data_IF_965840437825
#
_entry.id   IF_965840437825
#
_cell.length_a   1.000
_cell.length_b   1.000
_cell.length_c   1.000
_cell.angle_alpha   90.00
_cell.angle_beta   90.00
_cell.angle_gamma   90.00
#
_symmetry.space_group_name_H-M   'P 1'
#
loop_
_entity.id
_entity.type
_entity.pdbx_description
1 polymer ?
#
# COMPACT_ATOMS: atom_id res chain seq x y z
N UNK A 1 17.06 9.45 -78.71
CA UNK A 1 17.48 8.73 -77.40
C UNK A 1 18.03 9.68 -76.53
N UNK A 2 16.45 9.14 -75.27
CA UNK A 2 16.06 10.55 -74.42
C UNK A 2 16.35 9.14 -73.24
N UNK A 3 17.22 8.75 -72.46
CA UNK A 3 16.93 8.22 -70.90
C UNK A 3 16.14 9.00 -69.74
N UNK A 4 14.83 7.87 -69.64
CA UNK A 4 14.65 8.74 -68.33
C UNK A 4 15.06 7.75 -67.40
N UNK A 5 15.37 8.91 -66.29
CA UNK A 5 15.55 8.41 -65.04
C UNK A 5 14.24 8.51 -64.08
N UNK A 6 13.71 7.14 -63.41
CA UNK A 6 12.94 7.01 -62.68
C UNK A 6 14.04 7.34 -60.81
N UNK A 7 13.64 8.22 -60.78
CA UNK A 7 13.72 8.57 -58.93
C UNK A 7 12.66 7.45 -57.97
N UNK A 8 13.63 6.50 -57.46
CA UNK A 8 12.81 5.74 -56.40
C UNK A 8 12.65 6.72 -55.31
N UNK A 9 11.50 6.95 -55.07
CA UNK A 9 11.10 7.87 -53.22
C UNK A 9 11.20 6.75 -52.61
N UNK A 10 12.31 6.00 -52.08
CA UNK A 10 12.02 5.28 -50.76
C UNK A 10 11.21 5.92 -49.87
N UNK A 11 10.36 5.80 -48.94
CA UNK A 11 9.60 6.92 -48.13
C UNK A 11 10.28 5.65 -46.99
N UNK A 12 10.97 6.06 -45.89
CA UNK A 12 11.11 5.83 -45.24
C UNK A 12 10.38 6.30 -44.18
N UNK A 13 9.43 5.00 -43.35
CA UNK A 13 8.27 5.17 -42.26
C UNK A 13 9.76 5.06 -40.82
N UNK A 14 10.06 5.83 -40.03
CA UNK A 14 10.20 5.83 -39.10
C UNK A 14 9.32 5.82 -37.97
N UNK A 15 9.19 4.12 -37.76
CA UNK A 15 8.35 3.89 -36.39
C UNK A 15 8.78 4.10 -35.35
N UNK A 16 8.48 5.56 -34.32
CA UNK A 16 8.83 5.70 -33.51
C UNK A 16 7.97 5.02 -32.15
N UNK A 17 8.80 3.93 -31.99
CA UNK A 17 8.10 2.72 -30.71
C UNK A 17 8.16 3.92 -29.38
N UNK A 18 7.23 4.50 -29.09
CA UNK A 18 7.56 5.08 -27.75
C UNK A 18 7.02 4.34 -26.82
N UNK A 19 8.05 3.55 -25.68
CA UNK A 19 8.32 2.48 -25.14
C UNK A 19 7.54 3.37 -23.80
N UNK A 20 6.68 3.50 -23.70
CA UNK A 20 5.74 3.71 -22.52
C UNK A 20 6.32 2.66 -20.94
N UNK A 21 7.48 3.13 -20.57
CA UNK A 21 7.93 2.86 -19.33
C UNK A 21 6.48 2.75 -18.29
N UNK A 22 6.06 1.62 -18.04
CA UNK A 22 5.18 1.96 -16.85
C UNK A 22 6.14 2.28 -15.71
N UNK A 23 5.99 3.54 -15.12
CA UNK A 23 6.80 3.43 -13.93
C UNK A 23 5.68 3.25 -13.08
N UNK A 24 5.93 1.44 -12.34
CA UNK A 24 5.47 0.93 -11.32
C UNK A 24 5.43 1.71 -9.95
N UNK A 25 4.81 2.58 -9.43
CA UNK A 25 4.74 3.56 -8.46
C UNK A 25 5.78 2.31 -7.21
N UNK A 26 6.86 2.21 -6.72
CA UNK A 26 7.05 1.49 -5.92
C UNK A 26 6.60 1.60 -4.61
N UNK A 27 6.10 1.04 -4.16
CA UNK A 27 5.36 1.04 -2.75
C UNK A 27 6.01 1.96 -1.80
N UNK A 28 5.41 2.97 -1.39
CA UNK A 28 5.69 3.73 -0.41
C UNK A 28 6.37 3.22 0.92
N UNK A 29 7.35 2.55 0.90
CA UNK A 29 7.88 1.67 2.11
C UNK A 29 8.12 2.80 3.26
N UNK A 30 7.89 2.71 4.74
CA UNK A 30 8.26 3.56 5.75
C UNK A 30 8.67 2.24 6.63
N UNK A 31 9.85 3.01 7.59
CA UNK A 31 10.68 1.87 8.55
C UNK A 31 10.47 3.23 10.08
N UNK A 32 10.45 2.67 10.73
CA UNK A 32 10.46 3.23 12.29
C UNK A 32 11.31 2.14 13.31
N UNK A 33 12.89 2.27 13.54
CA UNK A 33 13.45 1.44 14.49
C UNK A 33 12.83 1.99 15.64
N UNK A 34 12.86 1.09 16.93
CA UNK A 34 12.98 1.03 18.03
C UNK A 34 13.63 0.95 18.78
N UNK A 35 14.10 1.61 20.18
CA UNK A 35 15.50 1.27 21.00
C UNK A 35 15.97 0.28 21.11
N UNK A 36 14.99 -1.09 21.56
CA UNK A 36 15.73 -2.47 21.27
C UNK A 36 15.98 -2.80 20.06
N UNK A 37 16.11 -1.90 19.34
CA UNK A 37 16.99 -2.93 17.87
C UNK A 37 15.78 -3.95 17.00
N UNK A 38 14.65 -4.01 17.46
CA UNK A 38 13.59 -3.98 17.02
C UNK A 38 12.81 -2.89 16.01
N UNK A 39 11.68 -3.39 14.94
CA UNK A 39 11.73 -1.89 13.80
C UNK A 39 9.83 -2.60 13.18
N UNK A 40 9.84 -1.47 12.96
CA UNK A 40 8.44 -1.58 11.87
C UNK A 40 8.19 -1.10 10.72
N UNK A 41 7.68 -1.95 10.10
CA UNK A 41 7.79 -1.43 8.42
C UNK A 41 6.43 -0.71 8.19
N UNK A 42 5.86 -0.19 7.61
CA UNK A 42 4.59 0.48 6.80
C UNK A 42 4.43 0.67 5.20
N UNK A 43 3.65 0.24 4.79
CA UNK A 43 3.87 -0.17 3.64
C UNK A 43 2.31 -0.33 2.90
N UNK A 44 1.91 0.63 1.76
CA UNK A 44 0.48 0.54 1.02
C UNK A 44 0.92 -1.26 -0.09
N UNK A 45 -0.27 -1.62 0.32
CA UNK A 45 -0.14 -2.78 -0.09
C UNK A 45 -1.08 -2.68 -1.71
N UNK A 46 -0.50 -2.45 -2.72
CA UNK A 46 -1.28 -2.13 -4.22
C UNK A 46 -1.61 -3.81 -4.68
N UNK A 47 -2.79 -4.00 -4.14
CA UNK A 47 -3.28 -5.22 -5.30
C UNK A 47 -3.68 -4.61 -6.55
N UNK A 48 -3.41 -5.63 -7.36
CA UNK A 48 -3.35 -5.49 -8.90
C UNK A 48 -5.57 -4.79 -9.00
N UNK A 49 -5.70 -3.54 -9.15
CA UNK A 49 -6.48 -3.13 -9.39
C UNK A 49 -6.63 -3.55 -10.87
N UNK A 50 -8.24 -3.72 -11.09
CA UNK A 50 -8.39 -3.93 -12.64
C UNK A 50 -8.78 -1.84 -12.56
N UNK A 51 -8.02 -1.71 -13.41
CA UNK A 51 -8.39 -0.54 -13.96
C UNK A 51 -9.25 0.27 -14.79
N UNK A 52 -10.57 0.29 -14.11
CA UNK A 52 -12.01 1.00 -14.71
C UNK A 52 -11.62 2.32 -14.55
N UNK A 53 -11.40 2.84 -15.77
CA UNK A 53 -10.95 3.88 -16.47
C UNK A 53 -12.08 4.97 -16.18
N UNK A 54 -13.26 4.21 -15.71
CA UNK A 54 -14.44 5.21 -15.00
C UNK A 54 -14.71 4.96 -13.77
N UNK A 55 -14.14 4.19 -13.06
CA UNK A 55 -13.85 3.70 -11.56
C UNK A 55 -13.84 4.96 -10.61
N UNK A 56 -14.51 6.10 -9.94
CA UNK A 56 -14.20 7.09 -8.81
C UNK A 56 -13.81 6.02 -7.11
N UNK A 57 -13.97 5.17 -7.39
CA UNK A 57 -14.70 3.43 -6.05
C UNK A 57 -12.92 3.27 -6.21
N UNK A 58 -11.86 3.23 -4.92
CA UNK A 58 -11.26 2.48 -5.10
C UNK A 58 -11.08 1.79 -3.42
N UNK A 59 -10.68 0.31 -3.63
CA UNK A 59 -10.00 -0.37 -2.28
C UNK A 59 -8.78 -0.37 -1.81
N UNK A 60 -8.01 0.14 -1.57
CA UNK A 60 -6.61 -0.03 -0.58
C UNK A 60 -6.42 -0.38 0.80
N UNK A 61 -4.89 -1.19 1.10
CA UNK A 61 -5.27 -1.58 1.80
C UNK A 61 -3.45 -0.82 2.46
N UNK A 62 -2.92 -0.85 3.69
CA UNK A 62 -2.16 -0.05 3.91
C UNK A 62 -1.49 -1.54 5.66
N UNK A 63 -0.20 -1.83 5.83
CA UNK A 63 0.10 -2.26 6.51
C UNK A 63 1.17 -2.03 7.10
N UNK A 64 1.27 -2.33 8.65
CA UNK A 64 2.92 -2.29 9.47
C UNK A 64 2.65 -3.42 10.33
N UNK A 65 3.93 -3.85 9.89
CA UNK A 65 4.49 -5.11 10.12
C UNK A 65 5.85 -4.93 11.49
N UNK A 66 5.19 -5.41 12.37
CA UNK A 66 6.47 -5.70 13.35
C UNK A 66 7.72 -6.23 13.50
N UNK A 67 9.02 -6.30 13.58
CA UNK A 67 10.01 -7.11 13.37
C UNK A 67 10.70 -6.97 14.36
N UNK A 68 11.19 -8.44 15.12
CA UNK A 68 12.20 -7.73 16.24
C UNK A 68 13.77 -7.26 15.36
N UNK A 69 14.80 -7.72 16.36
CA UNK A 69 15.87 -7.33 16.26
C UNK A 69 16.77 -8.29 15.80
N UNK A 70 16.54 -9.23 15.30
CA UNK A 70 16.84 -10.39 14.56
C UNK A 70 15.77 -10.60 12.98
N UNK A 71 15.60 -9.45 12.82
CA UNK A 71 14.77 -9.39 10.96
C UNK A 71 13.30 -10.14 10.96
N UNK A 72 13.59 -10.91 11.96
CA UNK A 72 11.72 -11.96 12.11
C UNK A 72 10.61 -11.20 12.57
N UNK A 73 10.02 -11.78 11.51
CA UNK A 73 8.22 -10.71 11.18
C UNK A 73 7.61 -11.34 12.42
N UNK A 74 7.19 -11.06 13.10
CA UNK A 74 6.42 -10.91 14.62
C UNK A 74 4.54 -11.09 14.48
N UNK A 75 4.35 -9.68 13.89
CA UNK A 75 2.86 -9.35 13.94
C UNK A 75 2.35 -8.32 13.00
N UNK A 76 1.47 -8.55 12.68
CA UNK A 76 1.11 -6.96 11.47
C UNK A 76 -0.57 -6.67 11.52
N UNK A 77 -0.48 -5.34 11.68
CA UNK A 77 -2.11 -4.93 11.52
C UNK A 77 -2.24 -4.30 9.97
N UNK A 78 -2.92 -4.25 9.63
CA UNK A 78 -3.80 -4.12 8.45
C UNK A 78 -4.82 -3.19 7.88
N UNK A 79 -5.06 -2.03 7.68
CA UNK A 79 -6.05 -0.80 7.48
C UNK A 79 -6.69 -1.49 5.96
N UNK A 80 -7.74 -1.91 5.61
CA UNK A 80 -8.56 -2.20 4.33
C UNK A 80 -9.71 -1.24 4.01
N UNK A 81 -9.50 0.11 3.56
CA UNK A 81 -10.39 1.22 2.97
C UNK A 81 -10.98 1.17 1.83
N UNK A 82 -12.19 1.45 1.46
CA UNK A 82 -12.63 1.58 0.49
C UNK A 82 -13.37 3.32 0.50
N UNK A 83 -13.22 3.85 -0.63
CA UNK A 83 -12.93 5.41 -0.92
C UNK A 83 -13.62 5.59 -2.28
N UNK A 84 -14.35 6.74 -2.30
CA UNK A 84 -15.06 7.33 -3.35
C UNK A 84 -14.60 8.49 -3.28
N UNK A 85 -14.13 8.78 -4.50
CA UNK A 85 -13.11 10.15 -4.88
C UNK A 85 -13.73 11.12 -6.17
N UNK A 86 -13.56 12.06 -6.39
CA UNK A 86 -13.74 13.03 -7.79
C UNK A 86 -14.41 14.49 -7.25
N UNK A 87 -14.33 14.90 -8.57
CA UNK A 87 -14.80 16.46 -7.85
C UNK A 87 -14.62 17.15 -6.66
N UNK A 88 -13.36 17.37 -6.51
CA UNK A 88 -12.71 17.92 -5.69
C UNK A 88 -12.78 17.38 -4.02
N UNK A 89 -13.65 16.15 -3.82
CA UNK A 89 -13.54 15.41 -2.62
C UNK A 89 -13.26 14.17 -2.46
N UNK A 90 -12.84 13.72 -1.66
CA UNK A 90 -12.81 12.03 -1.16
C UNK A 90 -13.70 11.71 -0.01
N UNK A 91 -14.61 10.62 -0.18
CA UNK A 91 -15.28 10.13 0.80
C UNK A 91 -15.13 8.86 1.38
N UNK A 92 -14.71 8.58 2.16
CA UNK A 92 -14.92 7.00 2.89
C UNK A 92 -16.07 6.49 2.99
N UNK A 93 -15.69 5.48 2.33
CA UNK A 93 -17.16 3.93 2.60
C UNK A 93 -17.32 3.19 3.47
N UNK A 94 -16.12 2.35 3.44
CA UNK A 94 -15.57 1.20 4.33
C UNK A 94 -14.27 1.14 5.19
N UNK A 95 -14.20 0.94 6.47
CA UNK A 95 -12.97 0.42 6.90
C UNK A 95 -12.70 -1.05 7.35
N UNK A 96 -11.76 -2.03 7.34
CA UNK A 96 -11.62 -2.96 7.75
C UNK A 96 -10.59 -2.92 8.60
N UNK A 97 -10.23 -3.54 9.89
CA UNK A 97 -9.15 -4.21 10.75
C UNK A 97 -8.89 -5.61 10.51
N UNK A 98 -7.94 -6.14 9.99
CA UNK A 98 -6.70 -7.20 9.79
C UNK A 98 -6.02 -7.20 10.40
N UNK A 99 -5.57 -8.46 10.92
CA UNK A 99 -3.46 -9.03 11.65
C UNK A 99 -3.24 -10.32 11.53
N UNK A 100 -2.05 -9.70 11.25
CA UNK A 100 -1.37 -11.19 11.22
C UNK A 100 -0.35 -11.71 12.46
N UNK A 101 -0.07 -12.76 12.67
CA UNK A 101 0.78 -13.42 13.73
C UNK A 101 1.72 -14.51 12.88
N UNK A 102 2.99 -14.38 12.99
CA UNK A 102 3.73 -14.92 12.58
C UNK A 102 4.81 -15.71 13.70
N UNK A 103 4.47 -15.30 15.15
CA UNK A 103 5.72 -15.74 15.99
C UNK A 103 4.77 -16.53 17.38
N UNK A 104 4.47 -17.64 17.85
CA UNK A 104 3.96 -18.39 18.69
C UNK A 104 4.12 -17.66 20.08
N UNK A 105 4.91 -16.91 20.31
CA UNK A 105 5.29 -15.98 21.33
C UNK A 105 4.60 -14.83 21.64
N UNK A 106 3.90 -14.52 20.72
CA UNK A 106 2.95 -13.13 20.68
C UNK A 106 1.91 -13.89 20.87
N UNK A 107 0.39 -12.83 20.76
CA UNK A 107 -0.97 -12.95 20.64
C UNK A 107 -1.21 -11.32 19.74
N UNK A 108 -2.33 -11.19 19.37
CA UNK A 108 -2.94 -10.14 18.68
C UNK A 108 -4.03 -9.60 19.20
N UNK A 109 -4.63 -8.63 20.38
CA UNK A 109 -5.34 -8.31 19.91
C UNK A 109 -6.05 -6.88 20.06
N UNK A 110 -7.15 -6.53 21.00
CA UNK A 110 -7.29 -5.34 21.02
C UNK A 110 -8.06 -4.14 19.06
N UNK A 111 -8.61 -5.39 18.51
CA UNK A 111 -8.02 -4.92 16.92
C UNK A 111 -9.91 -3.87 17.02
N UNK A 112 -9.43 -2.60 16.21
CA UNK A 112 -10.28 -1.91 16.30
C UNK A 112 -10.01 -1.08 14.84
N UNK A 113 -11.23 -1.00 13.95
CA UNK A 113 -11.15 0.12 12.63
C UNK A 113 -11.98 1.28 13.00
N UNK A 114 -11.78 2.61 12.68
CA UNK A 114 -12.30 4.01 12.61
C UNK A 114 -12.79 4.43 11.55
N UNK A 115 -13.11 5.41 11.08
CA UNK A 115 -13.10 6.19 9.84
C UNK A 115 -13.18 7.95 10.41
N UNK A 116 -12.39 8.49 10.10
CA UNK A 116 -12.94 10.32 9.84
C UNK A 116 -12.72 10.78 9.03
N UNK A 117 -13.66 11.62 7.76
CA UNK A 117 -13.54 12.40 6.64
C UNK A 117 -12.98 11.23 5.23
N UNK A 118 -11.81 11.50 5.33
CA UNK A 118 -11.54 10.75 3.99
C UNK A 118 -10.50 9.49 4.03
N UNK A 119 -10.24 9.32 5.55
CA UNK A 119 -9.35 8.87 6.46
C UNK A 119 -9.66 7.45 7.01
N UNK A 120 -9.45 6.37 7.09
CA UNK A 120 -9.30 5.09 7.47
C UNK A 120 -8.03 4.99 8.37
N UNK A 121 -8.75 4.14 9.63
CA UNK A 121 -7.54 3.66 10.53
C UNK A 121 -7.76 2.38 11.14
N UNK A 122 -7.12 1.21 11.41
CA UNK A 122 -6.83 0.29 12.16
C UNK A 122 -5.95 0.13 13.31
N UNK A 123 -6.37 -0.29 14.29
CA UNK A 123 -5.09 -0.56 15.41
C UNK A 123 -5.53 -1.80 15.97
N UNK A 124 -4.67 -2.14 16.41
CA UNK A 124 -4.48 -3.17 16.94
C UNK A 124 -3.12 -3.17 18.31
N UNK A 125 -2.90 -4.20 19.22
CA UNK A 125 -2.43 -4.59 20.06
C UNK A 125 -1.49 -6.13 20.08
N UNK A 126 -0.05 -5.99 20.08
CA UNK A 126 0.38 -7.14 19.95
C UNK A 126 1.25 -7.21 21.40
N UNK A 127 1.33 -8.85 21.90
CA UNK A 127 1.39 -8.70 23.51
C UNK A 127 2.67 -9.97 23.34
N UNK A 128 3.60 -9.68 23.72
CA UNK A 128 4.90 -11.13 24.27
C UNK A 128 4.65 -11.83 25.54
N UNK A 129 4.45 -13.01 25.29
CA UNK A 129 4.54 -13.90 26.32
C UNK A 129 5.76 -14.12 26.63
N UNK A 130 6.61 -14.57 28.01
CA UNK A 130 7.20 -15.46 28.52
C UNK A 130 6.79 -16.31 29.89
N UNK A 131 6.82 -17.42 29.86
CA UNK A 131 6.55 -18.55 30.81
C UNK A 131 4.94 -18.39 31.15
N UNK A 132 4.57 -18.19 30.04
CA UNK A 132 2.78 -17.28 30.47
C UNK A 132 2.67 -16.15 30.74
N UNK A 133 3.70 -15.17 31.44
CA UNK A 133 3.53 -13.28 31.71
C UNK A 133 3.60 -12.89 30.77
N UNK A 134 2.90 -12.21 30.18
CA UNK A 134 3.13 -10.74 29.40
C UNK A 134 4.05 -9.78 30.09
N UNK A 135 4.96 -9.99 28.72
CA UNK A 135 6.40 -9.50 29.48
C UNK A 135 6.58 -8.17 28.41
N UNK A 136 6.09 -7.77 27.39
CA UNK A 136 6.17 -6.66 26.21
C UNK A 136 4.06 -6.27 25.58
N UNK A 137 4.33 -4.99 25.53
CA UNK A 137 3.02 -4.76 24.97
C UNK A 137 3.18 -3.41 23.79
N UNK A 138 2.91 -3.51 22.76
CA UNK A 138 3.04 -2.88 21.59
C UNK A 138 1.42 -2.29 20.61
N UNK A 139 1.04 -1.46 20.56
CA UNK A 139 0.21 -0.89 20.14
C UNK A 139 0.36 -0.30 18.88
N UNK A 140 0.23 -0.55 17.64
CA UNK A 140 0.48 0.11 16.16
C UNK A 140 -1.32 0.83 16.03
N UNK A 141 -1.28 1.86 15.14
CA UNK A 141 -2.54 2.33 14.38
C UNK A 141 -1.76 2.61 13.00
N UNK A 142 -2.68 2.30 12.15
CA UNK A 142 -1.86 2.00 10.63
C UNK A 142 -3.51 3.29 10.30
N UNK A 143 -2.89 4.03 9.38
CA UNK A 143 -3.55 5.14 9.17
C UNK A 143 -3.66 5.50 7.11
N UNK A 144 -4.56 4.99 6.60
CA UNK A 144 -4.92 4.84 5.03
C UNK A 144 -5.77 6.49 4.67
N UNK A 145 -5.18 6.90 3.82
CA UNK A 145 -5.47 8.43 3.82
C UNK A 145 -5.80 8.24 1.50
N UNK A 146 -7.22 8.83 1.20
CA UNK A 146 -7.26 9.38 -0.33
C UNK A 146 -7.38 10.55 -0.43
N UNK A 147 -7.05 11.35 -1.39
CA UNK A 147 -6.99 12.55 -1.66
C UNK A 147 -8.28 12.71 -2.83
N UNK A 148 -8.51 13.47 -2.84
CA UNK A 148 -9.62 14.31 -3.88
C UNK A 148 -9.19 13.36 -5.23
N UNK A 149 -7.96 13.24 -5.67
CA UNK A 149 -7.67 12.68 -6.85
C UNK A 149 -7.32 11.59 -6.82
N UNK A 150 -7.42 10.87 -5.69
CA UNK A 150 -7.34 9.36 -5.40
C UNK A 150 -6.26 8.90 -5.37
N UNK A 151 -5.00 9.88 -4.77
CA UNK A 151 -3.91 9.12 -4.09
C UNK A 151 -3.81 8.96 -2.68
N UNK A 152 -3.38 7.94 -2.55
CA UNK A 152 -3.28 7.17 -0.94
C UNK A 152 -1.71 7.11 -0.45
N UNK A 153 -2.34 7.66 0.79
CA UNK A 153 -1.00 7.49 1.86
C UNK A 153 -1.31 6.57 3.15
#
# INVERSE_FOLDING_TARGET
>A
MRKKIIALFSFFILIFSISFSAYAASPTQQIEYLSDGSYIVTEIVSEPSDYSLFSTTQTKSKTSTYYNAANEKIWAVTVTGTFSYGNGTSTFLSASCTTSLYSNSWSVGNKKASKSGNTAKASATGVRYTNGHAVQSITRTVTLTCSATGNFS
#
